data_IF_528214772859
#
_entry.id   IF_528214772859
#
_cell.length_a   1.000
_cell.length_b   1.000
_cell.length_c   1.000
_cell.angle_alpha   90.00
_cell.angle_beta   90.00
_cell.angle_gamma   90.00
#
_symmetry.space_group_name_H-M   'P 1'
#
loop_
_entity.id
_entity.type
_entity.pdbx_description
1 polymer ?
#
# COMPACT_ATOMS: atom_id res chain seq x y z
N UNK A 1 -5.83 -31.37 -7.18
CA UNK A 1 -4.84 -31.13 -6.50
C UNK A 1 -3.85 -29.94 -6.48
N UNK A 2 -3.39 -29.40 -5.21
CA UNK A 2 -2.24 -28.30 -4.58
C UNK A 2 -1.06 -28.88 -5.50
N UNK A 3 -0.24 -28.46 -5.83
CA UNK A 3 1.11 -28.67 -6.13
C UNK A 3 1.29 -28.45 -4.80
N UNK A 4 2.26 -29.83 -3.90
CA UNK A 4 3.03 -29.81 -2.71
C UNK A 4 4.51 -28.44 -2.49
N UNK A 5 4.56 -28.01 -3.89
CA UNK A 5 5.63 -26.61 -4.17
C UNK A 5 5.36 -25.88 -3.83
N UNK A 6 3.83 -25.49 -3.86
CA UNK A 6 3.59 -23.78 -3.03
C UNK A 6 4.05 -23.74 -2.06
N UNK A 7 4.23 -22.66 -1.28
CA UNK A 7 5.04 -22.01 -0.04
C UNK A 7 3.70 -22.24 0.74
N UNK A 8 4.29 -22.27 2.01
CA UNK A 8 3.09 -22.40 3.29
C UNK A 8 2.47 -21.37 4.05
N UNK A 9 3.55 -20.14 3.75
CA UNK A 9 3.00 -19.10 3.99
C UNK A 9 3.32 -18.62 5.81
N UNK A 10 3.92 -19.76 6.39
CA UNK A 10 4.78 -19.65 7.50
C UNK A 10 5.60 -18.33 7.68
N UNK A 11 6.20 -18.14 6.95
CA UNK A 11 7.28 -17.19 6.86
C UNK A 11 7.08 -16.45 5.75
N UNK A 12 7.87 -15.47 5.61
CA UNK A 12 7.84 -14.71 3.92
C UNK A 12 8.96 -14.81 3.11
N UNK A 13 9.38 -16.45 3.44
CA UNK A 13 10.55 -16.68 2.59
C UNK A 13 9.48 -17.42 1.12
N UNK A 14 10.32 -17.57 0.27
CA UNK A 14 9.93 -18.01 -1.17
C UNK A 14 8.58 -17.67 -1.32
N UNK A 15 8.56 -16.35 -0.93
CA UNK A 15 6.84 -15.43 -1.75
C UNK A 15 7.31 -14.79 -2.75
N UNK A 16 6.91 -14.46 -3.74
CA UNK A 16 7.05 -13.34 -4.78
C UNK A 16 6.77 -11.69 -4.58
N UNK A 17 8.45 -11.39 -4.70
CA UNK A 17 8.61 -9.75 -4.37
C UNK A 17 7.64 -9.29 -4.44
N UNK A 18 6.65 -9.14 -5.52
CA UNK A 18 5.96 -8.48 -5.93
C UNK A 18 4.59 -8.98 -6.82
N UNK A 19 3.14 -8.68 -6.19
CA UNK A 19 1.91 -8.98 -6.97
C UNK A 19 1.48 -7.85 -7.49
N UNK A 20 0.89 -8.12 -8.72
CA UNK A 20 -0.28 -7.20 -9.44
C UNK A 20 -1.60 -7.51 -8.73
N UNK A 21 -2.40 -5.84 -8.73
CA UNK A 21 -3.86 -6.10 -8.12
C UNK A 21 -4.33 -6.44 -9.67
N UNK A 22 -5.62 -7.19 -9.52
CA UNK A 22 -6.62 -7.27 -10.40
C UNK A 22 -8.34 -6.63 -10.07
N UNK A 23 -8.68 -6.22 -10.62
CA UNK A 23 -10.27 -6.27 -10.53
C UNK A 23 -11.01 -7.40 -10.46
N UNK A 24 -11.82 -8.08 -9.24
CA UNK A 24 -12.37 -9.08 -9.20
C UNK A 24 -13.98 -8.64 -8.79
N UNK A 25 -14.93 -9.83 -8.99
CA UNK A 25 -15.98 -10.11 -8.56
C UNK A 25 -15.96 -10.71 -7.32
N UNK A 26 -17.21 -10.19 -6.42
CA UNK A 26 -17.57 -11.46 -5.32
C UNK A 26 -18.59 -11.94 -5.61
N UNK A 27 -19.01 -13.48 -5.02
CA UNK A 27 -20.19 -13.74 -5.19
C UNK A 27 -21.67 -13.01 -5.36
N UNK A 28 -21.49 -11.58 -4.95
CA UNK A 28 -22.41 -10.75 -5.05
C UNK A 28 -22.50 -9.65 -6.12
N UNK A 29 -21.47 -9.91 -6.55
CA UNK A 29 -20.99 -8.89 -7.83
C UNK A 29 -20.14 -7.44 -7.66
N UNK A 30 -19.95 -7.61 -6.14
CA UNK A 30 -19.15 -6.68 -5.65
C UNK A 30 -17.88 -7.04 -5.98
N UNK A 31 -17.17 -5.10 -6.50
CA UNK A 31 -16.22 -5.09 -6.85
C UNK A 31 -15.05 -5.55 -6.06
N UNK A 32 -14.12 -5.60 -6.18
CA UNK A 32 -12.54 -5.70 -5.19
C UNK A 32 -11.59 -5.94 -5.90
N UNK A 33 -10.10 -5.30 -5.73
CA UNK A 33 -9.25 -5.77 -6.15
C UNK A 33 -8.42 -7.19 -5.83
N UNK A 34 -7.99 -7.49 -6.28
CA UNK A 34 -7.35 -9.31 -5.76
C UNK A 34 -5.51 -8.74 -5.89
N UNK A 35 -5.15 -8.46 -4.40
CA UNK A 35 -3.85 -8.30 -4.73
C UNK A 35 -3.00 -9.25 -4.08
N UNK A 36 -3.44 -11.14 -4.55
CA UNK A 36 -2.83 -12.27 -3.93
C UNK A 36 -2.11 -13.34 -5.13
N UNK A 37 -1.31 -13.74 -4.48
CA UNK A 37 -0.37 -14.43 -5.38
C UNK A 37 -1.23 -15.75 -5.67
N UNK A 38 -1.59 -16.29 -4.84
CA UNK A 38 -2.94 -17.33 -4.91
C UNK A 38 -4.48 -17.22 -5.00
N UNK A 39 -5.27 -17.06 -5.70
CA UNK A 39 -6.98 -16.81 -5.46
C UNK A 39 -7.42 -17.48 -4.40
N UNK A 40 -7.30 -18.19 -3.91
CA UNK A 40 -7.78 -19.14 -3.10
C UNK A 40 -7.13 -18.76 -1.67
N UNK A 41 -8.10 -18.77 -0.84
CA UNK A 41 -7.76 -18.03 0.90
C UNK A 41 -7.49 -19.97 1.40
N UNK A 42 -6.28 -19.60 2.25
CA UNK A 42 -5.82 -20.70 2.43
C UNK A 42 -5.84 -20.42 4.16
N UNK A 43 -5.74 -21.40 5.24
CA UNK A 43 -5.16 -21.40 6.61
C UNK A 43 -3.61 -21.60 7.17
N UNK A 44 -3.50 -20.56 7.78
CA UNK A 44 -2.21 -20.89 8.19
C UNK A 44 -2.50 -21.40 9.60
N UNK A 45 -1.24 -22.55 10.14
CA UNK A 45 -1.28 -22.92 11.56
C UNK A 45 -0.10 -22.36 11.99
N UNK A 46 0.60 -22.10 13.00
CA UNK A 46 1.80 -21.69 13.85
C UNK A 46 1.33 -21.70 15.05
N UNK A 47 2.30 -22.05 16.04
CA UNK A 47 2.47 -21.88 16.86
C UNK A 47 2.50 -20.73 18.03
N UNK A 48 1.87 -19.99 18.48
CA UNK A 48 1.88 -18.93 18.95
C UNK A 48 2.35 -19.38 20.75
N UNK A 49 3.52 -18.53 20.87
CA UNK A 49 4.97 -18.60 22.25
C UNK A 49 4.13 -17.82 23.64
N UNK A 50 2.88 -17.00 23.06
CA UNK A 50 2.45 -15.76 24.30
C UNK A 50 1.23 -16.92 24.95
N UNK A 51 0.56 -17.21 23.68
CA UNK A 51 -0.76 -18.23 23.95
C UNK A 51 -0.54 -19.50 24.06
N UNK A 52 0.54 -20.04 24.18
CA UNK A 52 0.85 -21.54 24.37
C UNK A 52 -0.06 -22.49 23.76
N UNK A 53 -0.27 -22.24 22.34
CA UNK A 53 -1.47 -22.81 21.32
C UNK A 53 -1.20 -22.75 20.00
N UNK A 54 -1.72 -23.39 19.17
CA UNK A 54 -1.70 -23.38 17.45
C UNK A 54 -2.42 -22.22 17.08
N UNK A 55 -2.51 -21.46 16.68
CA UNK A 55 -3.05 -20.81 15.78
C UNK A 55 -3.51 -20.57 14.39
N UNK A 56 -4.66 -20.52 14.06
CA UNK A 56 -4.92 -20.88 12.26
C UNK A 56 -5.63 -19.72 12.18
N UNK A 57 -5.08 -19.07 11.01
CA UNK A 57 -5.61 -17.82 10.82
C UNK A 57 -5.44 -17.88 8.69
N UNK A 58 -6.50 -16.62 8.32
CA UNK A 58 -6.38 -16.62 7.08
C UNK A 58 -5.07 -16.57 6.24
N UNK A 59 -4.30 -16.80 5.08
CA UNK A 59 -3.31 -16.35 4.29
C UNK A 59 -3.91 -15.05 3.74
N UNK A 60 -4.86 -14.44 3.59
CA UNK A 60 -5.31 -13.40 3.00
C UNK A 60 -6.03 -12.45 4.06
N UNK A 61 -6.01 -11.58 3.81
CA UNK A 61 -6.83 -10.09 4.56
C UNK A 61 -7.80 -9.23 3.79
N UNK A 62 -8.67 -8.89 3.79
CA UNK A 62 -9.52 -7.95 3.41
C UNK A 62 -9.45 -6.09 4.12
N UNK A 63 -9.49 -5.64 2.82
CA UNK A 63 -9.32 -4.29 3.41
C UNK A 63 -10.13 -2.97 2.32
N UNK A 64 -9.63 -1.68 2.38
CA UNK A 64 -10.03 -0.88 1.37
C UNK A 64 -9.07 0.27 2.04
N UNK A 65 -8.74 1.12 0.76
CA UNK A 65 -8.36 2.08 0.13
C UNK A 65 -9.48 3.29 0.47
N UNK A 66 -9.09 3.94 1.44
CA UNK A 66 -10.01 5.34 1.39
C UNK A 66 -8.75 6.61 1.21
N UNK A 67 -8.90 7.75 0.77
CA UNK A 67 -7.91 8.94 0.95
C UNK A 67 -6.55 8.69 0.77
N UNK A 68 -6.06 7.91 -0.03
CA UNK A 68 -5.03 7.74 0.32
C UNK A 68 -4.34 6.37 1.15
N UNK A 69 -5.13 5.92 1.64
CA UNK A 69 -4.69 5.30 3.04
C UNK A 69 -5.55 4.10 2.63
N UNK A 70 -4.61 2.73 2.71
CA UNK A 70 -5.54 1.26 2.65
C UNK A 70 -5.16 0.74 4.03
N UNK A 71 -6.71 0.40 4.88
CA UNK A 71 -6.56 0.08 6.28
C UNK A 71 -7.70 -1.75 6.29
N UNK A 72 -6.48 -2.58 7.11
CA UNK A 72 -7.67 -3.93 7.23
C UNK A 72 -9.22 -4.04 7.67
N UNK A 73 -9.95 -4.73 7.43
CA UNK A 73 -11.20 -4.60 7.38
C UNK A 73 -11.08 -5.02 8.63
N UNK A 74 -10.16 -6.31 9.43
CA UNK A 74 -9.92 -6.29 10.96
C UNK A 74 -9.87 -5.53 11.90
N UNK A 75 -9.66 -4.47 11.31
CA UNK A 75 -8.82 -3.05 12.56
C UNK A 75 -7.21 -3.52 12.54
N UNK A 76 -6.62 -4.42 11.95
CA UNK A 76 -5.08 -4.80 12.06
C UNK A 76 -4.05 -3.29 11.60
N UNK A 77 -4.47 -2.69 11.07
CA UNK A 77 -3.80 -1.18 10.96
C UNK A 77 -4.19 -1.05 9.17
N UNK A 78 -2.99 -0.26 9.19
CA UNK A 78 -2.67 0.43 7.74
C UNK A 78 -1.39 -0.85 6.57
N UNK A 79 -2.03 -1.23 5.65
CA UNK A 79 -1.29 -1.97 4.93
C UNK A 79 -1.29 -1.72 3.85
N UNK A 80 -1.06 -0.23 3.69
CA UNK A 80 -0.45 0.49 2.22
C UNK A 80 -1.02 1.32 2.16
N UNK A 81 -0.80 1.85 0.97
CA UNK A 81 -1.13 3.70 0.35
C UNK A 81 -1.72 3.36 -1.35
N UNK A 82 -2.38 3.50 -1.84
CA UNK A 82 -3.41 4.05 -3.23
C UNK A 82 -4.15 5.09 -3.07
N UNK A 83 -3.54 6.22 -4.38
CA UNK A 83 -4.41 7.27 -4.55
C UNK A 83 -5.88 6.89 -4.78
N UNK A 84 -5.92 5.68 -4.92
CA UNK A 84 -7.84 6.24 -5.19
C UNK A 84 -8.24 4.91 -4.41
N UNK A 85 -9.57 5.47 -4.27
CA UNK A 85 -10.90 4.63 -3.25
C UNK A 85 -10.95 3.05 -3.79
N UNK A 86 -10.43 1.73 -3.40
CA UNK A 86 -10.59 0.46 -3.73
C UNK A 86 -11.15 -0.65 -2.65
N UNK A 87 -12.16 -1.38 -2.99
CA UNK A 87 -11.88 -2.52 -1.88
C UNK A 87 -10.82 -3.50 -2.01
N UNK A 88 -10.17 -4.00 -1.34
CA UNK A 88 -8.81 -5.18 -1.70
C UNK A 88 -9.13 -6.35 -0.57
N UNK A 89 -8.37 -7.77 -1.40
CA UNK A 89 -8.06 -8.60 -1.18
C UNK A 89 -6.22 -8.58 -1.21
N UNK A 90 -5.68 -9.57 0.40
CA UNK A 90 -4.34 -8.90 0.03
C UNK A 90 -4.01 -10.30 1.15
N UNK A 91 -2.45 -10.79 0.36
CA UNK A 91 -1.83 -11.80 0.91
C UNK A 91 -0.89 -11.28 2.11
N UNK A 92 -1.45 -12.27 3.02
CA UNK A 92 -0.46 -11.64 4.60
C UNK A 92 0.93 -11.28 3.84
N UNK A 93 1.89 -10.93 4.81
CA UNK A 93 3.30 -9.91 4.29
C UNK A 93 3.25 -8.76 3.36
N UNK A 94 2.12 -9.21 2.87
CA UNK A 94 2.18 -7.53 1.91
C UNK A 94 1.70 -6.53 1.89
N UNK A 95 2.30 -5.50 1.28
CA UNK A 95 1.40 -3.91 1.13
C UNK A 95 0.76 -3.55 0.02
N UNK A 96 -0.09 -2.58 0.08
CA UNK A 96 -0.34 -2.11 -1.39
C UNK A 96 0.32 -0.80 -1.49
N UNK A 97 1.05 -0.91 -2.56
CA UNK A 97 1.52 1.01 -3.24
C UNK A 97 1.02 0.72 -4.48
N UNK A 98 1.62 1.91 -5.05
CA UNK A 98 1.27 2.64 -6.72
C UNK A 98 2.55 2.01 -7.15
N UNK A 99 2.50 1.22 -8.27
CA UNK A 99 3.45 1.38 -9.35
C UNK A 99 3.83 2.02 -9.87
N UNK A 100 5.22 1.90 -10.55
CA UNK A 100 5.90 3.42 -11.45
C UNK A 100 4.59 3.74 -12.67
N UNK A 101 3.89 3.08 -13.17
CA UNK A 101 2.87 3.09 -14.36
C UNK A 101 1.29 3.26 -13.50
N UNK A 102 1.13 3.68 -12.02
CA UNK A 102 0.09 3.94 -11.68
C UNK A 102 -0.75 3.49 -11.32
N UNK A 103 -0.71 1.57 -11.43
CA UNK A 103 -1.67 0.82 -10.85
C UNK A 103 -1.26 0.38 -9.68
N UNK A 104 -2.36 -0.16 -9.07
CA UNK A 104 -1.76 -0.92 -7.58
C UNK A 104 -0.92 -2.44 -7.56
N UNK A 105 -0.20 -2.60 -7.15
CA UNK A 105 0.54 -3.21 -6.69
C UNK A 105 0.74 -3.92 -5.31
N UNK A 106 0.97 -5.03 -4.50
CA UNK A 106 1.42 -5.57 -3.90
C UNK A 106 2.79 -5.86 -3.08
N UNK A 107 3.35 -4.99 -2.69
CA UNK A 107 4.93 -5.32 -2.70
C UNK A 107 5.00 -6.36 -0.85
N UNK A 108 5.81 -7.32 -0.89
CA UNK A 108 6.23 -7.91 -0.19
C UNK A 108 7.04 -6.74 1.17
N UNK A 109 6.53 -7.02 2.44
CA UNK A 109 6.73 -6.07 3.44
C UNK A 109 8.33 -6.11 3.59
N UNK A 110 9.21 -6.83 3.65
CA UNK A 110 10.41 -6.50 3.49
C UNK A 110 11.25 -5.83 2.04
N UNK A 111 10.16 -5.33 1.21
CA UNK A 111 10.93 -5.06 -0.17
C UNK A 111 9.90 -3.60 -0.59
N UNK A 112 10.31 -2.85 -1.69
CA UNK A 112 9.37 -2.16 -2.60
C UNK A 112 9.47 -0.69 -1.90
N UNK A 113 8.93 0.50 -2.86
CA UNK A 113 9.01 1.68 -2.19
C UNK A 113 8.83 2.56 -0.41
N UNK A 114 8.13 1.66 -0.14
CA UNK A 114 8.03 2.03 1.27
C UNK A 114 9.36 1.58 2.20
N UNK A 115 10.04 0.85 1.79
CA UNK A 115 11.50 0.37 2.32
C UNK A 115 12.80 0.43 1.53
N UNK A 116 12.16 1.63 0.61
CA UNK A 116 13.40 2.90 0.18
C UNK A 116 13.87 1.73 -0.87
N UNK A 117 13.41 0.96 -1.53
CA UNK A 117 13.97 -0.21 -2.50
C UNK A 117 13.08 0.05 -3.94
N UNK A 118 13.39 0.13 -5.31
CA UNK A 118 12.80 0.35 -6.58
C UNK A 118 11.73 0.00 -6.02
N UNK A 119 10.63 0.82 -6.85
CA UNK A 119 9.14 0.36 -7.60
C UNK A 119 9.49 -0.57 -8.57
N UNK A 120 8.61 -0.99 -8.92
CA UNK A 120 8.32 -1.88 -10.10
C UNK A 120 7.01 -1.58 -10.59
N UNK A 121 7.46 -1.28 -12.07
CA UNK A 121 5.60 -1.07 -13.30
C UNK A 121 4.75 -2.73 -12.99
N UNK A 122 3.53 -2.18 -13.21
CA UNK A 122 2.95 -3.20 -13.40
C UNK A 122 2.58 -4.53 -14.04
N UNK A 123 3.11 -4.40 -15.57
CA UNK A 123 4.02 -5.28 -15.66
C UNK A 123 5.47 -6.04 -15.49
N UNK A 124 6.47 -5.77 -14.33
CA UNK A 124 7.24 -6.39 -13.99
C UNK A 124 6.71 -7.45 -12.80
N UNK A 125 5.94 -6.77 -11.94
CA UNK A 125 4.99 -7.30 -10.63
C UNK A 125 4.12 -8.62 -11.77
N UNK A 126 3.92 -8.92 -12.59
CA UNK A 126 3.12 -9.50 -13.40
C UNK A 126 3.78 -10.39 -13.61
N UNK A 127 5.13 -10.42 -14.68
CA UNK A 127 6.30 -11.45 -14.64
C UNK A 127 6.57 -12.05 -13.52
N UNK A 128 7.31 -11.18 -12.24
CA UNK A 128 7.60 -11.63 -10.93
C UNK A 128 6.52 -12.80 -11.02
N UNK A 129 5.18 -12.45 -10.89
CA UNK A 129 4.32 -13.40 -10.05
C UNK A 129 4.35 -14.45 -11.22
N UNK A 130 4.51 -14.86 -12.55
CA UNK A 130 4.43 -15.59 -13.82
C UNK A 130 5.93 -16.60 -12.87
N UNK A 131 6.81 -16.02 -13.04
CA UNK A 131 7.86 -16.69 -12.66
C UNK A 131 7.98 -17.51 -11.70
N UNK A 132 7.32 -16.94 -10.15
CA UNK A 132 7.01 -17.61 -8.76
C UNK A 132 6.08 -18.69 -9.45
N UNK A 133 5.10 -18.64 -9.87
CA UNK A 133 4.29 -19.51 -9.90
C UNK A 133 4.56 -21.05 -11.38
N UNK A 134 5.56 -20.84 -11.61
CA UNK A 134 6.34 -21.81 -12.45
C UNK A 134 7.38 -22.53 -11.84
N UNK A 135 7.98 -21.95 -11.12
CA UNK A 135 8.94 -22.00 -10.15
C UNK A 135 9.03 -22.73 -8.83
N UNK A 136 7.25 -22.73 -8.48
CA UNK A 136 6.68 -23.62 -7.77
C UNK A 136 5.89 -25.11 -8.62
N UNK A 137 6.21 -24.94 -9.88
CA UNK A 137 5.72 -26.22 -10.20
C UNK A 137 4.56 -26.22 -10.88
N UNK A 138 3.61 -24.86 -11.08
CA UNK A 138 2.67 -24.27 -11.56
C UNK A 138 3.05 -24.89 -13.47
N UNK A 139 2.04 -25.34 -14.09
CA UNK A 139 2.56 -26.04 -15.44
C UNK A 139 2.43 -24.53 -16.24
N UNK A 140 3.02 -24.07 -17.53
CA UNK A 140 2.97 -22.91 -18.28
C UNK A 140 1.35 -22.44 -18.50
N UNK A 141 0.33 -23.43 -18.89
CA UNK A 141 -0.83 -23.23 -19.18
C UNK A 141 -1.56 -22.56 -17.99
N UNK A 142 -1.79 -23.47 -16.73
CA UNK A 142 -2.16 -23.13 -15.73
C UNK A 142 -1.54 -21.61 -14.99
N UNK A 143 -0.42 -21.48 -15.14
CA UNK A 143 0.20 -20.06 -14.76
C UNK A 143 -0.02 -19.01 -15.74
N UNK A 144 -0.10 -18.77 -16.87
CA UNK A 144 -0.84 -18.30 -17.94
C UNK A 144 -2.36 -17.71 -17.57
N UNK A 145 -3.23 -18.71 -17.22
CA UNK A 145 -4.46 -18.45 -16.78
C UNK A 145 -4.45 -17.82 -15.43
N UNK A 146 -3.58 -18.01 -14.53
CA UNK A 146 -3.94 -17.40 -13.33
C UNK A 146 -3.15 -16.24 -13.26
N UNK A 147 -2.00 -15.70 -14.35
CA UNK A 147 -1.62 -14.17 -14.65
C UNK A 147 -3.08 -13.30 -15.54
N UNK A 148 -4.02 -14.08 -16.23
CA UNK A 148 -4.79 -13.70 -17.26
C UNK A 148 -5.50 -12.66 -16.66
N UNK A 149 -6.17 -12.86 -15.50
CA UNK A 149 -6.78 -11.56 -14.75
C UNK A 149 -6.39 -10.24 -14.15
N UNK A 150 -4.77 -10.65 -14.54
CA UNK A 150 -3.92 -9.53 -13.95
C UNK A 150 -3.48 -8.81 -15.67
N UNK A 151 -4.41 -8.65 -16.54
CA UNK A 151 -4.24 -8.18 -17.77
C UNK A 151 -4.67 -6.95 -17.75
N UNK A 152 -4.06 -5.80 -17.88
CA UNK A 152 -4.63 -4.45 -18.59
C UNK A 152 -5.55 -4.35 -19.25
N UNK A 153 -5.66 -4.90 -20.56
CA UNK A 153 -6.10 -5.27 -21.35
C UNK A 153 -7.49 -5.52 -21.50
N UNK A 154 -7.71 -6.48 -20.09
CA UNK A 154 -9.21 -6.65 -20.48
C UNK A 154 -10.48 -5.60 -20.22
N UNK A 155 -10.19 -4.67 -20.38
CA UNK A 155 -11.38 -3.68 -20.30
C UNK A 155 -12.08 -3.61 -21.69
N UNK A 156 -11.80 -4.60 -22.76
CA UNK A 156 -12.56 -4.24 -23.97
C UNK A 156 -13.88 -5.30 -23.97
N UNK A 157 -14.68 -5.66 -22.92
CA UNK A 157 -15.78 -6.90 -23.24
C UNK A 157 -16.04 -6.77 -21.91
N UNK A 158 -16.71 -5.51 -21.76
CA UNK A 158 -18.23 -5.17 -20.77
C UNK A 158 -18.69 -3.90 -21.20
N UNK A 159 -19.36 -3.22 -22.04
CA UNK A 159 -19.57 -1.82 -23.00
C UNK A 159 -20.30 -1.47 -21.74
N UNK A 160 -20.05 0.25 -21.44
CA UNK A 160 -20.55 1.52 -21.89
C UNK A 160 -19.91 2.79 -21.46
N UNK A 161 -20.08 3.50 -22.02
CA UNK A 161 -19.51 5.08 -21.98
C UNK A 161 -20.10 5.77 -20.17
N UNK A 162 -19.27 6.47 -19.79
CA UNK A 162 -19.60 7.56 -18.75
C UNK A 162 -18.96 7.63 -17.49
N UNK A 163 -18.33 8.68 -17.37
CA UNK A 163 -18.55 9.83 -16.52
C UNK A 163 -17.53 10.67 -16.04
N UNK A 164 -17.20 11.56 -16.71
CA UNK A 164 -16.08 12.68 -16.22
C UNK A 164 -15.80 12.76 -15.00
N UNK A 165 -15.03 12.21 -14.17
CA UNK A 165 -14.53 12.11 -12.98
C UNK A 165 -13.55 13.50 -12.78
N UNK A 166 -13.78 14.45 -11.85
CA UNK A 166 -12.53 15.86 -11.79
C UNK A 166 -11.29 14.80 -11.51
N UNK A 167 -10.33 15.00 -12.20
CA UNK A 167 -8.87 14.59 -12.32
C UNK A 167 -8.67 15.26 -10.52
N UNK A 168 -8.16 14.23 -9.97
CA UNK A 168 -7.23 14.30 -8.41
C UNK A 168 -5.97 14.82 -9.15
N UNK A 169 -5.30 15.94 -8.84
CA UNK A 169 -4.38 16.35 -8.71
C UNK A 169 -3.03 16.01 -8.49
N UNK A 170 -2.29 14.82 -9.14
CA UNK A 170 -1.27 14.44 -8.57
C UNK A 170 -0.19 15.61 -7.96
N UNK A 171 -0.16 15.76 -6.43
CA UNK A 171 0.79 16.71 -6.03
C UNK A 171 2.19 15.58 -5.78
N UNK A 172 2.74 15.97 -6.46
CA UNK A 172 4.26 14.98 -6.30
C UNK A 172 4.92 15.74 -4.66
N UNK A 173 5.44 14.73 -4.11
CA UNK A 173 6.18 15.15 -2.60
C UNK A 173 6.95 16.71 -3.46
N UNK A 174 6.68 17.43 -2.72
CA UNK A 174 7.00 18.88 -2.64
C UNK A 174 8.22 19.48 -2.24
N UNK A 175 9.37 19.61 -2.85
CA UNK A 175 10.43 20.00 -2.30
C UNK A 175 10.55 21.47 -1.58
N UNK A 176 10.78 21.53 -0.37
CA UNK A 176 10.45 23.34 0.63
C UNK A 176 11.15 24.46 -0.83
N UNK A 177 10.64 25.33 -1.27
CA UNK A 177 11.26 26.78 -1.51
C UNK A 177 11.92 27.14 -0.87
N UNK A 178 12.14 27.16 0.38
CA UNK A 178 12.38 28.30 1.63
C UNK A 178 13.52 26.93 1.74
N UNK A 179 14.76 27.24 1.87
CA UNK A 179 16.44 26.60 2.29
C UNK A 179 16.56 27.35 3.55
N UNK A 180 15.70 27.07 4.87
CA UNK A 180 15.76 27.63 6.39
C UNK A 180 16.11 26.23 6.69
N UNK A 181 16.98 26.35 8.29
CA UNK A 181 17.07 25.33 9.55
C UNK A 181 15.91 25.29 10.02
N UNK A 182 14.69 23.94 9.85
CA UNK A 182 13.60 24.38 10.73
C UNK A 182 14.01 23.35 11.94
N UNK A 183 14.08 24.01 12.82
CA UNK A 183 14.82 23.55 14.36
C UNK A 183 12.61 23.13 15.07
N UNK A 184 12.29 24.19 14.81
CA UNK A 184 10.98 24.21 15.36
C UNK A 184 9.86 24.63 14.74
N UNK A 185 8.49 23.77 14.60
CA UNK A 185 7.31 23.63 13.86
C UNK A 185 6.12 23.79 14.81
N UNK A 186 4.97 24.97 14.96
CA UNK A 186 3.54 24.00 15.35
C UNK A 186 2.70 24.64 14.24
N UNK A 187 1.35 23.67 14.69
CA UNK A 187 -0.15 24.51 14.23
C UNK A 187 -0.88 24.22 15.25
N UNK A 188 -1.68 25.46 15.56
CA UNK A 188 -3.22 24.96 16.74
C UNK A 188 -3.97 24.55 15.84
N UNK A 189 -4.47 23.29 16.23
CA UNK A 189 -5.05 22.36 15.94
C UNK A 189 -6.58 23.23 15.84
N UNK A 190 -6.76 23.77 16.52
CA UNK A 190 -8.13 24.38 16.98
C UNK A 190 -8.43 25.95 16.02
N UNK A 191 -7.54 26.21 15.68
CA UNK A 191 -7.66 27.67 15.13
C UNK A 191 -7.17 27.81 13.51
N UNK A 192 -7.69 27.74 12.50
CA UNK A 192 -7.05 27.41 11.17
C UNK A 192 -5.96 28.15 10.90
N UNK A 193 -5.44 29.23 11.59
CA UNK A 193 -4.43 30.30 10.60
C UNK A 193 -3.55 30.26 11.67
N UNK A 194 -2.93 29.96 13.14
CA UNK A 194 -1.87 30.10 14.08
C UNK A 194 -1.13 28.75 14.06
N UNK A 195 -0.02 29.17 13.23
CA UNK A 195 1.32 28.67 12.33
C UNK A 195 2.40 29.22 12.51
N UNK A 196 3.43 28.62 13.49
CA UNK A 196 4.51 28.94 13.62
C UNK A 196 5.76 27.99 13.13
N UNK A 197 6.91 28.50 12.64
CA UNK A 197 8.22 27.95 12.16
C UNK A 197 8.70 28.52 12.74
N UNK A 198 9.88 28.27 13.60
CA UNK A 198 11.24 28.98 14.41
C UNK A 198 10.90 29.87 14.64
N UNK A 199 9.59 29.71 16.24
CA UNK A 199 9.09 30.94 16.61
C UNK A 199 8.75 31.67 15.39
N UNK A 200 8.41 32.40 14.57
CA UNK A 200 7.69 33.50 13.24
C UNK A 200 6.19 32.93 13.05
N UNK A 201 5.09 33.43 13.37
CA UNK A 201 4.11 33.28 12.40
C UNK A 201 3.64 33.57 11.18
N UNK A 202 3.56 32.41 10.55
CA UNK A 202 3.06 32.02 9.19
C UNK A 202 2.06 31.42 8.78
N UNK A 203 1.11 31.77 7.86
CA UNK A 203 0.28 31.33 7.35
C UNK A 203 0.00 29.62 7.03
N UNK A 204 -1.21 28.96 6.93
CA UNK A 204 -1.54 27.48 6.98
C UNK A 204 -1.08 27.17 5.62
N UNK A 205 -1.45 28.33 4.67
CA UNK A 205 -1.23 27.79 3.41
C UNK A 205 0.20 28.27 2.81
N UNK A 206 1.49 28.91 3.64
CA UNK A 206 2.67 28.65 3.18
C UNK A 206 3.33 27.72 3.75
N UNK A 207 2.76 26.75 4.31
CA UNK A 207 4.20 25.96 5.63
C UNK A 207 4.91 24.75 4.45
N UNK A 208 3.76 24.49 3.32
CA UNK A 208 4.52 23.88 2.24
C UNK A 208 5.78 24.35 1.69
N UNK A 209 5.98 25.81 1.83
CA UNK A 209 7.25 26.50 1.50
C UNK A 209 8.39 26.24 2.15
N UNK A 210 8.24 25.55 3.59
CA UNK A 210 9.06 25.52 4.55
C UNK A 210 9.10 23.96 4.99
N UNK A 211 8.26 23.01 5.00
CA UNK A 211 8.42 21.73 5.30
C UNK A 211 8.00 21.22 3.94
N UNK A 212 8.70 19.92 3.67
CA UNK A 212 8.12 19.19 2.84
C UNK A 212 6.97 18.19 2.53
N UNK A 213 6.13 17.52 2.18
CA UNK A 213 5.45 16.83 2.05
C UNK A 213 5.81 15.37 2.72
N UNK A 214 5.52 14.88 3.36
CA UNK A 214 5.84 13.34 4.20
C UNK A 214 4.65 12.76 4.33
N UNK A 215 4.71 11.33 4.30
CA UNK A 215 3.70 10.32 4.49
C UNK A 215 3.92 10.05 6.05
N UNK A 216 2.13 10.07 6.65
CA UNK A 216 1.97 10.06 8.00
C UNK A 216 2.72 8.64 8.59
N UNK A 217 2.61 7.57 7.54
CA UNK A 217 2.78 6.31 7.53
C UNK A 217 4.28 5.90 8.01
N UNK A 218 5.03 6.86 6.97
CA UNK A 218 6.60 7.01 6.94
C UNK A 218 7.47 7.23 8.34
N UNK A 219 6.57 8.34 9.16
CA UNK A 219 6.62 8.96 10.21
C UNK A 219 6.27 8.17 11.08
N UNK A 220 5.00 7.50 11.08
CA UNK A 220 5.05 6.58 12.44
C UNK A 220 5.86 5.06 12.49
N UNK A 221 6.34 4.35 11.27
CA UNK A 221 7.13 3.57 10.83
C UNK A 221 8.40 4.10 11.40
N UNK A 222 8.83 5.10 11.68
CA UNK A 222 10.11 6.01 12.17
C UNK A 222 10.29 6.14 13.44
N UNK A 223 9.08 5.29 14.16
CA UNK A 223 8.52 6.20 15.37
C UNK A 223 8.29 7.42 15.65
N UNK A 224 8.18 8.49 14.74
CA UNK A 224 7.80 9.15 15.08
C UNK A 224 6.28 9.56 14.92
N UNK A 225 5.46 10.74 14.82
CA UNK A 225 4.18 11.18 15.28
C UNK A 225 3.87 12.68 13.95
N UNK A 226 1.92 12.39 13.41
CA UNK A 226 1.66 13.69 13.15
C UNK A 226 0.60 14.35 13.79
N UNK A 227 0.76 15.68 13.97
CA UNK A 227 -0.09 16.60 14.82
C UNK A 227 -0.81 17.58 13.38
N UNK A 228 -1.46 17.44 12.80
CA UNK A 228 -2.09 18.13 11.41
C UNK A 228 -2.08 19.10 11.71
N UNK A 229 -1.35 19.86 10.46
CA UNK A 229 -0.93 19.34 9.41
C UNK A 229 0.74 19.14 9.84
N UNK A 230 1.74 19.50 10.79
CA UNK A 230 2.68 18.85 10.81
C UNK A 230 3.18 17.18 11.17
N UNK A 231 4.24 16.54 10.74
CA UNK A 231 5.22 15.78 11.24
C UNK A 231 6.12 15.49 11.81
N UNK A 232 6.37 15.39 13.00
CA UNK A 232 7.85 14.93 13.72
C UNK A 232 8.14 13.63 13.62
N UNK A 233 9.92 13.70 13.82
CA UNK A 233 10.55 12.59 13.73
C UNK A 233 10.71 12.30 15.77
N UNK A 234 10.91 10.73 15.99
CA UNK A 234 11.22 10.13 17.11
C UNK A 234 11.66 11.28 18.23
N UNK A 235 12.17 12.36 18.15
CA UNK A 235 12.84 13.19 18.70
C UNK A 235 12.27 14.73 18.71
N UNK A 236 10.92 14.79 18.47
CA UNK A 236 10.17 16.03 18.11
C UNK A 236 10.55 16.55 17.40
N UNK A 237 11.38 16.65 16.68
CA UNK A 237 12.01 17.59 15.08
C UNK A 237 11.02 17.43 14.25
N UNK A 238 10.52 18.32 13.53
CA UNK A 238 9.40 18.77 12.40
C UNK A 238 10.04 17.82 11.31
N UNK A 239 9.57 17.01 10.52
CA UNK A 239 10.45 16.65 9.70
C UNK A 239 9.08 16.66 8.03
N UNK A 240 8.14 17.20 8.13
CA UNK A 240 7.03 17.41 7.08
C UNK A 240 5.82 17.85 7.40
N UNK A 241 5.23 17.88 6.48
CA UNK A 241 3.41 18.37 6.61
C UNK A 241 3.06 17.05 5.88
N UNK A 242 1.67 16.21 6.33
CA UNK A 242 0.60 15.43 5.64
C UNK A 242 -0.57 16.02 5.60
#
# INVERSE_FOLDING_TARGET
MYSPMLPNEQTMNDLPYAIPCAEAKNQYGAKFYRCTWYPLPRNITQWDAQQQRNITFSNQLSGKCLRGTCRASNGSGIYGMYGQDLNFSLSIYYYLYESEDGYPIAYRKDGGPNKQAKGLTYAQARTTLQEFLLDHGISQENAKDSIAAYSLDTNAASGSPADDAPQAEHTPMTKPTKNIDIKEAWCNPRADDECTINGKKVPKTQIKQYLPAVYELEVLNADGYCEHPICYDKNDKPIGIH
#
